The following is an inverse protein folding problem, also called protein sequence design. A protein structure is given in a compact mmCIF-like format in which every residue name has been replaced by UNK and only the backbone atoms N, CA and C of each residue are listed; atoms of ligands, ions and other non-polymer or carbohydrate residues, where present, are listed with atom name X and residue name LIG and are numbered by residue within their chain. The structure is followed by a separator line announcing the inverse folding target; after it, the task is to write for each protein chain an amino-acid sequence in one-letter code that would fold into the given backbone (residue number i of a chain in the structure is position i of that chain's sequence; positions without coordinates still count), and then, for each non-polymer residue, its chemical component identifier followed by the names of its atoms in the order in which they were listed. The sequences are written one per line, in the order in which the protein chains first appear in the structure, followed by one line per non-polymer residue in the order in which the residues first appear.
data_IF_706939538881
#
_entry.id   IF_706939538881
#
_cell.length_a   1.000
_cell.length_b   1.000
_cell.length_c   1.000
_cell.angle_alpha   90.00
_cell.angle_beta   90.00
_cell.angle_gamma   90.00
#
_symmetry.space_group_name_H-M   'P 1'
#
loop_
_entity.id
_entity.type
_entity.pdbx_description
1 polymer ?
#
# COMPACT_ATOMS: atom_id res chain seq x y z
N UNK A 1 -9.04 7.80 12.40
CA UNK A 1 -8.10 7.67 13.15
C UNK A 1 -7.31 8.61 11.97
N UNK A 2 -6.07 9.29 11.82
CA UNK A 2 -5.61 9.91 11.12
C UNK A 2 -4.11 9.09 11.16
N UNK A 3 -3.77 8.33 9.81
CA UNK A 3 -2.40 7.90 9.16
C UNK A 3 -1.82 8.78 8.33
N UNK A 4 -0.66 8.73 8.63
CA UNK A 4 0.57 9.92 7.38
C UNK A 4 1.40 8.66 7.07
N UNK A 5 2.21 8.84 5.76
CA UNK A 5 2.93 8.06 5.57
C UNK A 5 4.01 8.95 5.51
N UNK A 6 5.50 8.81 5.55
CA UNK A 6 6.33 9.55 5.71
C UNK A 6 7.55 8.85 5.57
N UNK A 7 8.65 9.51 5.37
CA UNK A 7 10.57 9.01 5.10
C UNK A 7 10.85 8.10 6.53
N UNK A 8 10.00 8.09 7.66
CA UNK A 8 10.48 7.38 8.32
C UNK A 8 9.53 6.41 8.76
N UNK A 9 8.66 5.78 8.26
CA UNK A 9 7.26 5.52 8.23
C UNK A 9 6.01 5.87 8.29
N UNK A 10 5.46 4.79 8.76
CA UNK A 10 3.71 5.65 8.65
C UNK A 10 3.14 5.78 10.80
N UNK A 11 3.17 7.23 10.58
CA UNK A 11 2.57 7.49 11.77
C UNK A 11 1.07 7.84 12.26
N UNK A 12 0.44 7.49 13.19
CA UNK A 12 -0.76 7.74 13.52
C UNK A 12 -1.24 8.81 14.79
N UNK A 13 -1.91 8.50 14.25
CA UNK A 13 -2.83 9.99 15.40
C UNK A 13 -4.52 9.93 15.47
N UNK A 14 -5.20 10.14 17.10
CA UNK A 14 -6.72 10.05 17.18
C UNK A 14 -6.86 11.60 16.56
N UNK A 15 -8.12 11.46 15.50
CA UNK A 15 -8.70 12.50 15.43
C UNK A 15 -9.61 12.68 16.28
N UNK A 16 -9.63 13.60 17.18
CA UNK A 16 -10.95 13.88 18.03
C UNK A 16 -11.35 15.50 17.52
N UNK A 17 -12.72 15.62 17.77
CA UNK A 17 -13.46 17.36 17.65
C UNK A 17 -12.65 18.26 17.42
N UNK A 18 -11.36 18.59 17.94
CA UNK A 18 -10.74 19.73 18.16
C UNK A 18 -9.35 19.15 18.07
N UNK A 19 -8.52 18.94 16.64
CA UNK A 19 -7.35 18.76 16.38
C UNK A 19 -6.27 19.16 17.61
N UNK A 20 -5.83 18.19 18.58
CA UNK A 20 -5.06 18.85 19.35
C UNK A 20 -3.56 18.57 18.28
N UNK A 21 -2.46 19.08 18.29
CA UNK A 21 -1.14 19.22 18.11
C UNK A 21 -0.64 17.92 19.22
N UNK A 22 -0.95 16.84 19.28
CA UNK A 22 -0.55 15.42 20.02
C UNK A 22 0.71 14.94 18.82
N UNK A 23 1.01 14.12 19.97
CA UNK A 23 2.26 13.35 19.72
C UNK A 23 1.76 12.70 18.14
N UNK A 24 2.40 11.96 17.29
CA UNK A 24 2.25 11.13 16.42
C UNK A 24 2.61 10.00 16.61
N UNK A 25 2.66 8.72 16.81
CA UNK A 25 2.87 7.63 17.18
C UNK A 25 2.94 6.75 16.02
N UNK A 26 4.48 5.78 16.02
CA UNK A 26 5.05 5.07 14.43
C UNK A 26 3.82 3.55 14.90
N UNK A 27 3.80 3.50 13.55
CA UNK A 27 3.37 2.12 13.71
C UNK A 27 4.00 1.06 13.57
N UNK A 28 4.09 0.33 14.53
CA UNK A 28 5.15 -0.96 14.75
C UNK A 28 5.31 -1.43 13.51
N UNK A 29 6.87 -2.01 12.66
CA UNK A 29 7.22 -2.66 11.91
C UNK A 29 7.09 -1.73 10.85
N UNK A 30 6.72 -0.13 10.38
CA UNK A 30 6.90 0.55 8.97
C UNK A 30 8.07 1.08 8.97
N UNK A 31 9.33 1.42 9.81
CA UNK A 31 10.18 2.49 10.13
C UNK A 31 11.24 1.80 8.99
N UNK A 32 10.99 2.78 7.87
CA UNK A 32 11.57 3.04 6.35
C UNK A 32 10.38 3.40 5.60
N UNK A 33 10.86 4.42 4.60
CA UNK A 33 10.35 4.87 3.46
C UNK A 33 8.71 4.43 3.26
N UNK A 34 7.44 5.64 3.28
CA UNK A 34 6.72 4.73 3.27
C UNK A 34 5.99 5.92 2.33
N UNK A 35 5.09 5.17 0.92
CA UNK A 35 5.08 5.41 -0.18
C UNK A 35 3.80 6.24 -0.25
N UNK A 36 2.71 5.48 0.14
CA UNK A 36 1.45 5.54 0.12
C UNK A 36 0.59 4.66 1.06
N UNK A 37 -0.12 5.58 1.37
CA UNK A 37 -1.38 4.78 2.72
C UNK A 37 -2.41 4.62 1.80
N UNK A 38 -3.54 3.35 2.01
CA UNK A 38 -4.71 3.40 0.99
C UNK A 38 -5.23 2.37 1.64
N UNK A 39 -6.75 2.40 1.82
CA UNK A 39 -7.58 1.16 2.36
C UNK A 39 -8.20 0.67 1.20
N UNK A 40 -7.57 -0.64 0.42
CA UNK A 40 -8.51 -1.77 -0.19
C UNK A 40 -8.46 -2.61 1.04
N UNK A 41 -9.97 -3.62 0.31
CA UNK A 41 -10.62 -4.89 0.71
C UNK A 41 -10.95 -4.55 2.19
N UNK A 42 -10.97 -3.35 2.37
CA UNK A 42 -11.40 -3.14 4.34
C UNK A 42 -9.87 -2.89 5.23
N UNK A 43 -9.03 -3.25 4.18
CA UNK A 43 -7.40 -3.57 5.25
C UNK A 43 -6.65 -2.15 4.35
N UNK A 44 -6.24 -1.28 6.02
CA UNK A 44 -4.95 -0.52 6.05
C UNK A 44 -3.98 -1.11 5.23
N UNK A 45 -3.47 -0.64 3.64
CA UNK A 45 -2.40 -0.84 3.11
C UNK A 45 -1.58 0.32 3.08
N UNK A 46 -0.02 0.14 3.60
CA UNK A 46 1.21 0.81 3.45
C UNK A 46 2.32 0.05 1.99
N UNK A 47 2.03 0.90 1.01
CA UNK A 47 3.20 0.75 0.05
C UNK A 47 4.26 1.39 0.56
N UNK A 48 5.59 0.51 0.90
CA UNK A 48 6.68 1.01 1.59
C UNK A 48 8.02 -0.17 0.65
N UNK A 49 8.96 1.16 0.84
CA UNK A 49 10.51 0.32 1.27
C UNK A 49 10.62 -1.21 1.53
N UNK A 50 10.36 -2.07 2.40
CA UNK A 50 9.81 -3.31 2.46
C UNK A 50 8.78 -4.06 2.45
N UNK A 51 8.21 -3.36 1.45
CA UNK A 51 6.91 -4.31 0.89
C UNK A 51 5.37 -3.79 0.71
N UNK A 52 4.58 -4.33 0.53
CA UNK A 52 2.88 -4.00 0.66
C UNK A 52 2.53 -4.76 1.78
N UNK A 53 2.58 -3.55 2.74
CA UNK A 53 2.71 -3.94 4.76
C UNK A 53 1.16 -3.70 4.55
N UNK A 54 0.13 -4.82 5.33
CA UNK A 54 -1.01 -4.71 5.64
C UNK A 54 -1.22 -4.10 7.21
N UNK A 55 -1.21 -2.98 7.55
CA UNK A 55 -1.18 -2.59 8.95
C UNK A 55 -2.62 -3.01 9.85
N UNK A 56 -2.29 -3.71 11.02
CA UNK A 56 -3.33 -3.73 11.76
C UNK A 56 -3.45 -3.55 13.54
N UNK A 57 -4.20 -3.02 14.07
CA UNK A 57 -4.25 -2.68 15.43
C UNK A 57 -3.22 -1.86 15.61
N UNK A 58 -2.60 -0.91 14.82
CA UNK A 58 -1.37 0.21 14.63
C UNK A 58 0.51 -0.42 14.54
N UNK A 59 0.12 -1.79 14.19
CA UNK A 59 1.47 -2.53 13.84
C UNK A 59 0.92 -3.43 12.14
N UNK A 60 2.21 -3.47 11.67
CA UNK A 60 2.57 -4.43 10.57
C UNK A 60 2.02 -5.86 10.98
N UNK A 61 1.21 -6.36 10.57
CA UNK A 61 -0.02 -7.50 10.60
C UNK A 61 0.86 -8.60 9.85
N UNK A 62 0.80 -8.38 8.05
CA UNK A 62 1.16 -9.29 7.24
C UNK A 62 2.22 -8.26 6.18
N UNK A 63 2.93 -8.76 5.46
CA UNK A 63 3.56 -8.58 4.42
C UNK A 63 3.39 -9.41 3.16
N UNK A 64 3.00 -8.96 2.23
CA UNK A 64 2.14 -9.71 0.87
C UNK A 64 3.37 -9.84 0.34
N UNK A 65 3.84 -9.10 -0.07
CA UNK A 65 5.22 -9.12 -1.22
C UNK A 65 6.19 -8.12 -0.30
N UNK A 66 7.74 -8.50 -0.54
CA UNK A 66 8.94 -7.68 0.08
C UNK A 66 9.63 -7.07 -0.83
N UNK A 67 9.17 -7.05 -2.06
CA UNK A 67 10.09 -5.93 -2.89
C UNK A 67 9.54 -4.52 -2.24
N UNK A 68 10.19 -3.39 -2.50
CA UNK A 68 9.46 -2.11 -2.52
C UNK A 68 8.68 -1.23 -3.36
N UNK A 69 7.67 -0.87 -2.76
CA UNK A 69 5.96 -0.51 -2.90
C UNK A 69 6.19 1.30 -3.23
N UNK A 70 5.59 1.41 -3.84
CA UNK A 70 4.95 2.90 -4.50
C UNK A 70 3.42 3.15 -4.65
N UNK A 71 2.98 1.97 -4.67
CA UNK A 71 1.60 2.10 -4.51
C UNK A 71 0.53 1.22 -5.68
N UNK A 72 -0.65 1.15 -4.84
CA UNK A 72 -1.27 0.34 -6.15
C UNK A 72 -2.25 0.72 -6.41
N UNK A 73 -2.65 0.46 -7.65
CA UNK A 73 -3.68 1.11 -8.34
C UNK A 73 -5.03 -0.29 -8.49
N UNK A 74 -5.97 -0.32 -8.56
CA UNK A 74 -7.27 -0.60 -8.85
C UNK A 74 -7.30 -1.24 -10.78
N UNK A 75 -7.73 -2.35 -11.04
CA UNK A 75 -7.67 -2.16 -12.41
C UNK A 75 -8.78 -2.25 -13.26
N UNK A 76 -8.95 -0.82 -14.28
CA UNK A 76 -10.43 -0.65 -14.36
C UNK A 76 -11.37 -2.42 -14.82
N UNK A 77 -12.17 -1.77 -15.37
CA UNK A 77 -13.52 -3.50 -15.65
C UNK A 77 -12.78 -4.39 -14.81
N UNK A 78 -11.67 -4.24 -13.64
CA UNK A 78 -11.46 -5.88 -12.72
C UNK A 78 -11.47 -5.64 -11.24
N UNK A 79 -12.69 -5.22 -10.78
CA UNK A 79 -12.28 -4.59 -9.38
C UNK A 79 -11.61 -5.21 -8.25
N UNK A 80 -11.12 -6.88 -8.14
CA UNK A 80 -10.61 -7.52 -7.55
C UNK A 80 -9.30 -7.92 -7.73
N UNK A 81 -8.44 -6.63 -8.99
CA UNK A 81 -7.02 -6.77 -8.79
C UNK A 81 -6.66 -5.69 -9.24
N UNK A 82 -5.38 -5.36 -8.65
CA UNK A 82 -4.74 -4.26 -8.38
C UNK A 82 -3.27 -4.90 -9.01
N UNK A 83 -2.81 -3.69 -9.94
CA UNK A 83 -1.49 -3.45 -10.14
C UNK A 83 -0.31 -2.65 -9.34
N UNK A 84 0.47 -3.10 -8.37
CA UNK A 84 1.08 -2.33 -7.46
C UNK A 84 2.67 -2.08 -8.28
N UNK A 85 3.18 -0.76 -8.51
CA UNK A 85 4.31 -0.73 -8.99
C UNK A 85 5.23 -0.27 -8.08
N UNK A 86 6.60 -0.93 -8.36
CA UNK A 86 7.97 -1.12 -7.18
C UNK A 86 9.08 -0.88 -7.59
N UNK A 87 9.90 -0.91 -7.06
CA UNK A 87 11.36 -1.24 -7.67
C UNK A 87 11.66 -2.05 -9.04
N UNK A 88 10.92 -3.05 -8.77
CA UNK A 88 11.30 -4.62 -10.14
C UNK A 88 10.61 -4.78 -10.95
N UNK A 89 9.64 -3.43 -10.42
CA UNK A 89 8.79 -3.21 -12.16
C UNK A 89 7.08 -3.11 -11.60
N UNK A 90 6.19 -3.85 -11.92
CA UNK A 90 4.89 -4.05 -11.87
C UNK A 90 4.66 -5.77 -11.28
N UNK A 91 3.53 -5.36 -10.16
CA UNK A 91 3.32 -6.20 -9.80
C UNK A 91 1.41 -6.60 -9.18
N UNK A 92 0.60 -7.80 -9.58
CA UNK A 92 -0.75 -7.86 -9.29
C UNK A 92 -1.32 -8.22 -8.30
N UNK A 93 -2.30 -7.89 -7.52
CA UNK A 93 -2.81 -8.44 -6.39
C UNK A 93 -4.44 -8.45 -6.53
N UNK A 94 -4.61 -9.55 -5.68
CA UNK A 94 -6.48 -10.02 -5.83
C UNK A 94 -7.01 -9.26 -4.44
N UNK A 95 -7.86 -8.74 -4.09
CA UNK A 95 -8.88 -8.84 -3.48
C UNK A 95 -9.63 -9.98 -3.14
N UNK A 96 -9.73 -10.84 -1.86
CA UNK A 96 -10.12 -12.10 -2.00
C UNK A 96 -11.02 -11.92 -0.51
N UNK A 97 -11.78 -12.60 -0.11
CA UNK A 97 -12.86 -12.50 1.23
C UNK A 97 -11.71 -12.67 2.24
N UNK A 98 -10.42 -13.29 2.43
CA UNK A 98 -9.59 -13.02 3.24
C UNK A 98 -8.82 -11.18 3.71
N UNK A 99 -9.20 -11.04 2.63
CA UNK A 99 -8.45 -9.23 2.80
C UNK A 99 -7.74 -9.84 1.04
N UNK A 100 -6.53 -8.53 0.89
CA UNK A 100 -5.62 -8.38 -0.35
C UNK A 100 -4.15 -9.64 -0.20
N UNK A 101 -4.33 -9.85 -1.30
CA UNK A 101 -3.24 -11.19 -1.07
C UNK A 101 -2.23 -10.66 -2.47
N UNK A 102 -1.12 -11.13 -2.28
CA UNK A 102 0.22 -11.06 -3.85
C UNK A 102 -0.38 -12.03 -4.61
N UNK A 103 -0.51 -11.40 -5.79
CA UNK A 103 -0.71 -12.84 -6.89
C UNK A 103 0.64 -13.11 -7.49
N UNK A 104 0.95 -12.02 -8.82
CA UNK A 104 2.24 -12.41 -9.31
C UNK A 104 2.93 -10.87 -9.55
N UNK A 105 4.25 -11.33 -10.17
CA UNK A 105 4.59 -9.97 -10.97
C UNK A 105 3.96 -10.24 -12.63
N UNK A 106 4.23 -9.32 -13.11
CA UNK A 106 3.79 -8.59 -14.49
C UNK A 106 5.20 -8.93 -15.04
N UNK A 107 4.93 -10.02 -16.10
CA UNK A 107 6.18 -10.89 -16.89
C UNK A 107 6.60 -9.67 -17.63
N UNK A 108 7.69 -9.34 -18.33
CA UNK A 108 8.10 -8.16 -19.21
C UNK A 108 8.04 -7.01 -18.75
N UNK A 109 7.80 -6.79 -17.78
CA UNK A 109 7.74 -4.94 -17.16
C UNK A 109 8.43 -5.08 -16.12
N UNK A 110 10.23 -5.65 -16.18
CA UNK A 110 10.88 -5.01 -14.83
C UNK A 110 11.69 -4.12 -14.52
N UNK A 111 11.43 -2.49 -15.25
CA UNK A 111 11.89 -1.60 -14.77
C UNK A 111 10.58 -0.80 -13.95
N UNK A 112 11.57 -0.34 -12.72
CA UNK A 112 10.84 0.59 -11.36
C UNK A 112 10.39 2.08 -12.42
N UNK A 113 8.72 1.96 -12.02
CA UNK A 113 8.39 3.21 -12.96
C UNK A 113 7.19 3.50 -11.24
N UNK A 114 7.41 4.51 -11.08
CA UNK A 114 6.51 5.13 -9.74
C UNK A 114 5.39 5.13 -10.37
N UNK A 115 5.01 6.17 -11.50
CA UNK A 115 4.25 7.00 -12.06
C UNK A 115 3.31 5.96 -13.17
N UNK A 116 2.60 5.34 -13.46
CA UNK A 116 1.67 5.01 -14.33
C UNK A 116 0.21 4.93 -14.45
N UNK A 117 -0.22 4.87 -15.61
CA UNK A 117 -2.01 5.53 -15.51
C UNK A 117 -2.56 3.94 -16.33
N UNK A 118 -3.32 3.65 -15.92
CA UNK A 118 -4.57 2.49 -16.35
C UNK A 118 -5.47 3.23 -17.13
N UNK A 119 -5.87 2.42 -18.59
CA UNK A 119 -7.15 2.73 -19.08
C UNK A 119 -8.10 1.59 -19.43
N UNK A 120 -9.20 2.54 -19.53
CA UNK A 120 -10.37 0.97 -19.64
C UNK A 120 -10.27 1.04 -21.27
N UNK A 121 -10.38 1.85 -21.76
CA UNK A 121 -10.79 1.58 -23.56
C UNK A 121 -10.20 1.15 -24.45
N UNK A 122 -9.33 -0.08 -24.10
CA UNK A 122 -8.35 -1.26 -24.46
C UNK A 122 -8.24 -2.42 -24.11
N UNK A 123 -8.77 -2.85 -22.86
CA UNK A 123 -8.99 -3.84 -22.41
C UNK A 123 -9.84 -4.95 -22.88
#
# INVERSE_FOLDING_TARGET
MLYVATNQGVFYNKLNREFKDGSFNLVEGTSSQSWNIQVIAGELICANNKGVLVIKDNKVDRILDQEGYFGLKEIPSHPNYFVGANYGGFAIFEKTFKGLIFRNRVEGLYKSSKDFELDDKHM
#
